data_IF_269724588409
#
_entry.id   IF_269724588409
#
_cell.length_a   1.000
_cell.length_b   1.000
_cell.length_c   1.000
_cell.angle_alpha   90.00
_cell.angle_beta   90.00
_cell.angle_gamma   90.00
#
_symmetry.space_group_name_H-M   'P 1'
#
loop_
_entity.id
_entity.type
_entity.pdbx_description
1 polymer ?
#
# COMPACT_ATOMS: atom_id res chain seq x y z
N UNK A 1 33.88 -28.37 -34.20
CA UNK A 1 33.81 -28.52 -32.97
C UNK A 1 33.33 -26.89 -32.70
N UNK A 2 32.36 -26.17 -33.08
CA UNK A 2 31.55 -25.26 -32.38
C UNK A 2 30.43 -25.33 -31.84
N UNK A 3 29.32 -26.40 -32.26
CA UNK A 3 28.10 -26.38 -31.80
C UNK A 3 28.19 -27.00 -30.48
N UNK A 4 28.64 -27.50 -29.77
CA UNK A 4 28.96 -28.08 -28.26
C UNK A 4 28.86 -26.78 -27.05
N UNK A 5 29.53 -25.86 -27.66
CA UNK A 5 29.60 -24.77 -26.73
C UNK A 5 28.04 -23.59 -26.34
N UNK A 6 27.40 -23.92 -27.39
CA UNK A 6 26.19 -23.02 -27.66
C UNK A 6 25.34 -24.03 -26.38
N UNK A 7 24.96 -25.01 -26.36
CA UNK A 7 24.41 -25.97 -25.91
C UNK A 7 24.43 -26.08 -23.93
N UNK A 8 26.20 -25.83 -23.37
CA UNK A 8 26.99 -25.72 -22.47
C UNK A 8 26.26 -24.53 -21.57
N UNK A 9 26.13 -23.39 -23.16
CA UNK A 9 25.96 -22.29 -22.39
C UNK A 9 24.47 -22.31 -21.95
N UNK A 10 23.86 -22.56 -22.73
CA UNK A 10 22.19 -22.98 -23.04
C UNK A 10 21.74 -23.38 -21.50
N UNK A 11 22.59 -24.64 -21.52
CA UNK A 11 22.62 -25.76 -20.11
C UNK A 11 22.70 -24.65 -18.77
N UNK A 12 23.84 -24.06 -18.63
CA UNK A 12 23.42 -23.09 -17.56
C UNK A 12 22.88 -22.15 -16.77
N UNK A 13 22.34 -21.64 -18.15
CA UNK A 13 20.95 -20.65 -18.28
C UNK A 13 20.28 -21.14 -17.54
N UNK A 14 19.63 -22.58 -17.98
CA UNK A 14 18.14 -22.89 -17.45
C UNK A 14 18.70 -23.75 -16.16
N UNK A 15 20.12 -23.82 -15.58
CA UNK A 15 20.00 -24.32 -14.04
C UNK A 15 20.03 -23.06 -12.95
N UNK A 16 20.25 -21.83 -13.74
CA UNK A 16 20.16 -20.62 -12.65
C UNK A 16 18.46 -20.44 -12.45
N UNK A 17 17.71 -20.42 -13.51
CA UNK A 17 16.45 -19.84 -13.12
C UNK A 17 15.56 -20.65 -12.41
N UNK A 18 16.06 -22.19 -11.61
CA UNK A 18 15.46 -22.87 -10.41
C UNK A 18 15.65 -22.15 -8.95
N UNK A 19 16.03 -21.01 -9.14
CA UNK A 19 16.82 -20.73 -7.07
C UNK A 19 15.46 -19.30 -7.19
N UNK A 20 14.51 -19.46 -7.89
CA UNK A 20 13.10 -18.46 -7.40
C UNK A 20 12.95 -18.34 -5.75
N UNK A 21 14.09 -17.98 -4.84
CA UNK A 21 13.17 -18.23 -3.70
C UNK A 21 12.01 -17.11 -3.53
N UNK A 22 10.64 -17.65 -3.61
CA UNK A 22 9.65 -17.15 -3.30
C UNK A 22 9.40 -16.41 -2.11
N UNK A 23 10.18 -15.90 -1.25
CA UNK A 23 10.06 -15.51 -0.01
C UNK A 23 8.59 -15.21 0.57
N UNK A 24 8.02 -15.97 1.50
CA UNK A 24 6.45 -16.07 1.76
C UNK A 24 6.73 -14.94 3.15
N UNK A 25 6.58 -13.50 2.80
CA UNK A 25 6.60 -12.26 3.40
C UNK A 25 5.58 -12.51 4.32
N UNK A 26 5.78 -12.87 5.93
CA UNK A 26 4.60 -12.67 6.78
C UNK A 26 4.71 -11.08 6.62
N UNK A 27 2.82 -11.12 6.58
CA UNK A 27 2.17 -9.47 6.92
C UNK A 27 1.73 -9.51 8.06
N UNK A 28 2.06 -8.61 9.32
CA UNK A 28 1.69 -8.70 10.66
C UNK A 28 0.48 -7.61 10.18
N UNK A 29 -0.80 -8.24 11.52
CA UNK A 29 -2.15 -7.46 11.30
C UNK A 29 -1.80 -6.50 12.77
N UNK A 30 -0.71 -6.63 13.55
CA UNK A 30 -0.27 -6.07 14.75
C UNK A 30 1.19 -5.84 15.02
N UNK A 31 2.44 -5.07 15.33
CA UNK A 31 3.43 -4.69 15.43
C UNK A 31 3.51 -4.31 16.94
N UNK A 32 4.38 -4.50 17.61
CA UNK A 32 4.81 -3.58 18.55
C UNK A 32 4.91 -2.09 18.52
N UNK A 33 5.77 -1.88 17.56
CA UNK A 33 5.68 -0.23 16.35
C UNK A 33 4.62 -0.47 15.30
N UNK A 34 3.55 0.34 15.66
CA UNK A 34 2.88 0.65 14.25
C UNK A 34 3.42 1.59 12.94
N UNK A 35 2.98 1.28 12.03
CA UNK A 35 3.93 2.28 10.59
C UNK A 35 3.76 3.55 10.96
N UNK A 36 4.23 4.36 10.56
CA UNK A 36 4.08 5.79 10.95
C UNK A 36 3.97 6.95 9.51
N UNK A 37 3.09 8.00 9.35
CA UNK A 37 3.27 8.62 8.12
C UNK A 37 4.91 9.43 8.11
N UNK A 38 5.40 9.32 7.23
CA UNK A 38 6.69 10.68 7.25
C UNK A 38 6.21 12.01 8.26
N UNK A 39 7.09 12.58 9.10
CA UNK A 39 6.57 13.40 9.44
C UNK A 39 5.24 13.40 10.60
N UNK A 40 4.57 12.24 11.03
CA UNK A 40 3.64 12.17 11.70
C UNK A 40 2.48 12.48 11.47
N UNK A 41 1.06 11.84 12.33
CA UNK A 41 0.01 12.30 11.76
C UNK A 41 -0.20 13.31 11.74
N UNK A 42 0.10 14.60 12.22
CA UNK A 42 -0.64 16.33 11.45
C UNK A 42 0.14 16.38 10.29
N UNK A 43 1.20 16.04 9.70
CA UNK A 43 1.64 15.73 8.07
C UNK A 43 0.92 14.81 7.48
N UNK A 44 0.32 13.86 7.73
CA UNK A 44 -0.78 12.65 7.52
C UNK A 44 -1.97 13.47 7.09
N UNK A 45 -2.64 14.51 8.37
CA UNK A 45 -3.68 15.00 8.12
C UNK A 45 -3.61 16.57 7.34
N UNK A 46 -2.90 16.85 7.07
CA UNK A 46 -2.78 18.11 5.88
C UNK A 46 -2.55 17.24 4.24
N UNK A 47 -1.74 16.07 4.61
CA UNK A 47 -1.64 15.39 2.88
C UNK A 47 -3.46 15.26 2.66
N UNK A 48 -4.32 14.69 3.17
CA UNK A 48 -5.65 14.54 3.19
C UNK A 48 -6.52 15.74 2.96
N UNK A 49 -6.27 16.92 3.60
CA UNK A 49 -6.65 17.95 3.25
C UNK A 49 -6.59 18.15 1.35
N UNK A 50 -5.06 18.02 0.83
CA UNK A 50 -4.87 18.19 -0.36
C UNK A 50 -6.11 16.90 -1.59
N UNK A 51 -6.90 16.11 -0.69
CA UNK A 51 -7.42 14.88 -1.69
C UNK A 51 -8.52 15.98 -2.58
N UNK A 52 -8.06 15.82 -3.99
CA UNK A 52 -9.65 16.13 -4.90
C UNK A 52 -10.59 15.49 -4.92
N UNK A 53 -11.52 16.15 -4.28
CA UNK A 53 -13.43 15.45 -4.64
C UNK A 53 -13.88 15.75 -5.57
N UNK A 54 -13.95 14.77 -6.12
CA UNK A 54 -15.20 15.08 -7.23
C UNK A 54 -16.35 15.69 -6.84
N UNK A 55 -17.12 16.75 -7.79
CA UNK A 55 -18.01 17.47 -7.54
C UNK A 55 -19.11 15.98 -7.63
N UNK A 56 -18.92 15.24 -6.25
CA UNK A 56 -20.31 14.35 -6.50
C UNK A 56 -21.34 15.62 -5.50
N UNK A 57 -22.43 15.51 -6.05
CA UNK A 57 -23.71 16.13 -5.55
C UNK A 57 -23.78 15.11 -4.21
N UNK A 58 -23.69 14.60 -3.07
CA UNK A 58 -23.95 14.09 -2.24
C UNK A 58 -25.40 14.72 -1.82
N UNK A 59 -26.51 15.01 -2.79
CA UNK A 59 -27.88 15.13 -2.04
C UNK A 59 -28.19 14.75 -0.82
N UNK A 60 -27.67 13.74 -0.24
CA UNK A 60 -28.44 12.59 0.90
C UNK A 60 -27.49 11.86 1.87
N UNK A 61 -26.11 12.46 1.91
CA UNK A 61 -25.32 12.07 3.05
C UNK A 61 -24.56 13.02 3.51
N UNK A 62 -24.99 13.66 4.95
CA UNK A 62 -24.02 14.44 5.38
C UNK A 62 -23.07 14.16 6.41
N UNK A 63 -22.89 12.40 6.13
CA UNK A 63 -21.47 12.11 6.65
C UNK A 63 -21.76 11.10 6.10
N UNK A 64 -20.10 10.54 5.52
CA UNK A 64 -19.80 9.45 4.89
C UNK A 64 -18.58 9.13 5.17
N UNK A 65 -18.15 7.70 5.24
CA UNK A 65 -16.93 7.16 5.83
C UNK A 65 -16.66 5.91 5.05
N UNK A 66 -15.46 6.06 4.57
CA UNK A 66 -14.58 5.42 3.70
C UNK A 66 -13.26 4.52 5.04
N UNK A 67 -13.24 3.53 4.36
CA UNK A 67 -12.09 2.51 5.25
C UNK A 67 -11.49 1.84 4.23
N UNK A 68 -9.97 2.68 4.02
CA UNK A 68 -9.24 1.74 3.10
C UNK A 68 -8.11 1.10 4.25
N UNK A 69 -7.91 -0.23 4.18
CA UNK A 69 -6.64 -1.33 4.30
C UNK A 69 -5.69 -1.38 3.57
N UNK A 70 -4.33 -1.36 3.92
CA UNK A 70 -3.72 -1.66 2.81
C UNK A 70 -1.94 -1.91 3.63
N UNK A 71 -0.97 -2.82 2.80
CA UNK A 71 -0.19 -3.06 3.55
C UNK A 71 1.05 -2.32 3.71
N UNK A 72 1.41 -1.59 4.59
CA UNK A 72 3.03 -1.13 4.37
C UNK A 72 4.04 -2.21 4.59
N UNK A 73 5.03 -1.89 3.52
CA UNK A 73 6.14 -3.23 3.77
C UNK A 73 7.19 -2.75 4.39
N UNK A 74 8.13 -3.15 4.68
CA UNK A 74 9.31 -3.18 5.44
C UNK A 74 10.37 -1.91 4.80
N UNK A 75 10.34 -1.93 3.59
CA UNK A 75 10.79 -1.03 2.83
C UNK A 75 10.07 0.63 2.66
N UNK A 76 8.92 0.46 3.67
CA UNK A 76 7.72 1.71 3.61
C UNK A 76 7.24 2.08 2.33
N UNK A 77 7.07 0.67 1.55
CA UNK A 77 5.98 1.27 0.50
C UNK A 77 4.36 0.44 0.80
N UNK A 78 3.80 1.34 0.06
CA UNK A 78 2.40 1.05 0.15
C UNK A 78 2.16 -0.53 -0.84
N UNK A 79 1.65 -1.70 -0.86
CA UNK A 79 1.17 -2.38 -1.43
C UNK A 79 -0.55 -3.22 -1.10
N UNK A 80 -0.99 -3.84 -1.58
CA UNK A 80 -2.25 -4.60 -1.65
C UNK A 80 -3.40 -3.20 -0.74
N UNK A 81 -3.97 -2.92 -1.80
CA UNK A 81 -4.87 -1.71 -0.97
C UNK A 81 -5.96 -2.09 -1.57
N UNK A 82 -6.92 -1.68 -0.41
CA UNK A 82 -8.10 -2.78 0.05
C UNK A 82 -9.26 -1.70 -0.03
N UNK A 83 -10.34 -1.46 -0.19
CA UNK A 83 -11.23 -0.59 0.43
C UNK A 83 -12.12 -1.46 1.21
N UNK A 84 -12.58 -1.58 2.40
CA UNK A 84 -13.10 -2.28 3.03
C UNK A 84 -14.66 -1.60 3.17
N UNK A 85 -15.02 -0.19 3.24
CA UNK A 85 -16.32 0.33 2.86
C UNK A 85 -16.18 1.24 1.89
N UNK A 86 -17.03 1.32 0.97
CA UNK A 86 -16.57 2.11 0.26
C UNK A 86 -17.56 3.08 -0.25
N UNK A 87 -17.88 3.94 -0.39
CA UNK A 87 -18.95 5.30 -0.56
C UNK A 87 -19.15 5.08 -1.84
N UNK A 88 -18.70 5.13 -3.13
CA UNK A 88 -19.26 5.10 -4.55
C UNK A 88 -17.93 4.99 -5.27
N UNK A 89 -18.11 4.46 -6.07
CA UNK A 89 -16.84 3.91 -7.22
C UNK A 89 -15.88 4.71 -7.92
N UNK A 90 -16.56 6.23 -8.24
CA UNK A 90 -15.46 7.62 -8.68
C UNK A 90 -14.68 7.85 -7.42
N UNK A 91 -15.33 8.20 -6.48
CA UNK A 91 -14.44 8.55 -5.18
C UNK A 91 -13.06 7.27 -4.80
N UNK A 92 -13.65 6.26 -4.54
CA UNK A 92 -12.59 4.71 -4.78
C UNK A 92 -11.68 4.79 -5.52
N UNK A 93 -12.08 5.40 -6.75
CA UNK A 93 -11.00 5.24 -7.78
C UNK A 93 -9.53 6.22 -7.50
N UNK A 94 -10.27 7.66 -7.24
CA UNK A 94 -9.61 8.54 -6.60
C UNK A 94 -9.08 8.37 -5.40
N UNK A 95 -9.27 7.75 -4.84
CA UNK A 95 -8.79 7.29 -3.27
C UNK A 95 -7.89 6.06 -3.51
N UNK A 96 -7.90 4.94 -4.10
CA UNK A 96 -6.57 4.20 -4.11
C UNK A 96 -5.51 5.11 -5.13
N UNK A 97 -5.55 6.15 -5.76
CA UNK A 97 -4.64 6.79 -6.41
C UNK A 97 -4.23 7.73 -5.39
N UNK A 98 -4.44 8.33 -4.49
CA UNK A 98 -4.42 9.25 -3.91
C UNK A 98 -3.61 8.65 -2.68
N UNK A 99 -3.83 7.30 -2.12
CA UNK A 99 -3.07 6.46 -1.03
C UNK A 99 -1.54 6.12 -1.63
N UNK A 100 -1.96 5.54 -3.19
CA UNK A 100 -0.66 5.49 -3.70
C UNK A 100 0.14 6.37 -3.95
N UNK A 101 -0.39 7.51 -4.13
CA UNK A 101 0.98 8.66 -4.60
C UNK A 101 1.56 9.41 -2.69
N UNK A 102 0.93 8.39 -1.78
CA UNK A 102 2.06 8.95 -0.74
C UNK A 102 3.26 8.76 -0.46
N UNK A 103 3.75 9.25 0.27
CA UNK A 103 5.46 9.32 0.06
C UNK A 103 5.68 8.25 0.94
N UNK A 104 6.69 7.62 0.78
CA UNK A 104 7.51 6.35 1.96
C UNK A 104 7.12 6.23 3.55
N UNK A 105 6.74 5.60 3.75
CA UNK A 105 6.00 5.33 5.03
C UNK A 105 7.15 4.93 6.16
N UNK A 106 7.67 4.74 7.29
CA UNK A 106 7.99 4.66 8.75
C UNK A 106 7.47 3.16 8.73
N UNK A 107 8.23 2.26 8.15
CA UNK A 107 7.94 1.10 8.93
C UNK A 107 7.94 0.38 10.01
N UNK A 108 6.19 -0.58 10.42
CA UNK A 108 6.57 -1.37 11.84
C UNK A 108 7.86 -2.10 12.24
N UNK A 109 8.08 -2.20 13.03
CA UNK A 109 9.06 -2.55 13.84
C UNK A 109 8.46 -3.99 14.91
N UNK A 110 8.98 -5.13 14.66
CA UNK A 110 8.86 -6.50 15.62
C UNK A 110 10.09 -6.47 15.90
N UNK A 111 10.32 -6.90 17.33
CA UNK A 111 11.90 -7.53 17.57
C UNK A 111 12.76 -6.75 17.15
N UNK A 112 13.03 -5.26 16.81
CA UNK A 112 13.97 -4.72 16.15
C UNK A 112 13.75 -4.81 14.87
N UNK A 113 13.36 -5.41 14.44
CA UNK A 113 13.41 -5.51 13.31
C UNK A 113 12.30 -4.63 12.23
N UNK A 114 12.30 -4.12 11.00
CA UNK A 114 11.23 -3.71 10.15
C UNK A 114 10.61 -4.82 9.20
N UNK A 115 9.29 -4.91 9.42
CA UNK A 115 7.95 -5.67 9.49
C UNK A 115 7.25 -5.31 8.43
N UNK A 116 6.30 -5.64 7.51
CA UNK A 116 5.01 -5.85 6.51
C UNK A 116 4.13 -5.32 7.64
N UNK A 117 3.50 -4.82 7.63
CA UNK A 117 2.34 -4.66 8.19
C UNK A 117 0.67 -4.23 7.71
N UNK A 118 -0.33 -4.51 7.99
CA UNK A 118 -1.40 -3.83 7.68
C UNK A 118 -1.39 -2.23 8.38
N UNK A 119 -2.08 -1.11 7.61
CA UNK A 119 -2.48 -0.23 8.04
C UNK A 119 -4.26 -0.20 7.86
N UNK A 120 -4.71 0.57 8.34
CA UNK A 120 -6.36 0.34 8.46
C UNK A 120 -6.67 2.27 8.61
N UNK A 121 -6.99 3.63 7.51
CA UNK A 121 -7.26 4.60 7.49
C UNK A 121 -8.88 4.53 7.52
N UNK A 122 -9.63 4.83 8.55
CA UNK A 122 -11.10 5.70 8.31
C UNK A 122 -10.99 6.98 7.85
N UNK A 123 -11.37 7.33 6.66
CA UNK A 123 -11.75 8.72 6.22
C UNK A 123 -12.91 9.28 6.54
N UNK A 124 -13.24 10.07 7.01
CA UNK A 124 -14.58 10.68 7.11
C UNK A 124 -14.59 12.04 6.27
N UNK A 125 -15.72 11.90 5.41
CA UNK A 125 -15.92 13.24 4.36
C UNK A 125 -16.87 13.93 4.91
N UNK A 126 -16.30 15.02 5.04
CA UNK A 126 -17.54 16.32 5.32
C UNK A 126 -17.80 17.02 4.02
N UNK A 127 -18.84 16.99 3.67
CA UNK A 127 -19.54 17.63 2.49
C UNK A 127 -19.70 19.03 2.73
N UNK A 128 -18.77 20.27 2.16
CA UNK A 128 -19.41 21.77 2.58
C UNK A 128 -20.76 21.71 1.71
N UNK A 129 -21.62 22.05 2.36
CA UNK A 129 -23.30 22.68 1.86
C UNK A 129 -23.25 24.13 1.12
#
# INVERSE_FOLDING_TARGET
MKNIFKYVLSLIIFFIATNISCSQETVYTSAEVMPQYPGGENEMMKYFTTIKYPKISVENSINSRVIARFIITKEGKIRNIEILKSLNKEFDTEFVKFIQAMPDWIPAKQNGQNVSCYYTIPMTIHFQR
#
